data_IF_171753033894
#
_entry.id   IF_171753033894
#
_cell.length_a   1.000
_cell.length_b   1.000
_cell.length_c   1.000
_cell.angle_alpha   90.00
_cell.angle_beta   90.00
_cell.angle_gamma   90.00
#
_symmetry.space_group_name_H-M   'P 1'
#
loop_
_entity.id
_entity.type
_entity.pdbx_description
1 polymer ?
#
# COMPACT_ATOMS: atom_id res chain seq x y z
N UNK A 1 19.51 -3.63 16.76
CA UNK A 1 18.53 -3.92 15.95
C UNK A 1 18.76 -4.89 14.66
N UNK A 2 18.45 -5.80 14.07
CA UNK A 2 18.37 -6.42 13.10
C UNK A 2 17.69 -5.73 11.66
N UNK A 3 18.37 -4.79 10.67
CA UNK A 3 17.34 -4.46 9.86
C UNK A 3 17.27 -5.70 8.47
N UNK A 4 16.39 -5.46 8.09
CA UNK A 4 15.56 -6.67 7.33
C UNK A 4 15.57 -5.58 5.88
N UNK A 5 15.68 -5.99 4.56
CA UNK A 5 15.33 -5.41 3.28
C UNK A 5 14.52 -6.41 2.60
N UNK A 6 12.78 -5.97 2.25
CA UNK A 6 12.26 -6.94 2.16
C UNK A 6 10.86 -6.12 1.25
N UNK A 7 10.54 -6.91 0.27
CA UNK A 7 8.86 -6.03 -0.39
C UNK A 7 7.76 -6.31 0.45
N UNK A 8 7.09 -5.40 0.20
CA UNK A 8 5.62 -5.30 1.05
C UNK A 8 4.76 -4.39 0.10
N UNK A 9 3.66 -5.04 -0.19
CA UNK A 9 2.83 -4.80 -0.90
C UNK A 9 1.42 -3.76 -0.34
N UNK A 10 1.62 -2.99 -1.08
CA UNK A 10 -0.10 -1.61 -0.54
C UNK A 10 -0.88 -1.30 -1.58
N UNK A 11 -2.12 -1.52 -0.86
CA UNK A 11 -3.11 -1.27 -1.63
C UNK A 11 -3.72 0.25 -1.37
N UNK A 12 -3.82 1.31 -1.80
CA UNK A 12 -3.95 2.24 -1.93
C UNK A 12 -5.10 2.89 -2.79
N UNK A 13 -6.25 3.64 -2.12
CA UNK A 13 -6.99 4.42 -2.49
C UNK A 13 -6.87 5.32 -3.23
N UNK A 14 -6.91 6.10 -4.57
CA UNK A 14 -6.51 7.34 -5.35
C UNK A 14 -8.07 8.18 -5.24
N UNK A 15 -7.90 9.33 -5.02
CA UNK A 15 -9.10 10.45 -5.77
C UNK A 15 -8.61 10.93 -6.85
N UNK A 16 -9.82 11.43 -7.82
CA UNK A 16 -9.61 12.11 -8.99
C UNK A 16 -9.86 13.45 -8.28
N UNK A 17 -8.86 14.60 -8.21
CA UNK A 17 -8.93 16.13 -7.58
C UNK A 17 -8.32 16.61 -9.12
N UNK A 18 -9.28 17.47 -9.71
CA UNK A 18 -8.72 17.93 -10.97
C UNK A 18 -8.62 17.53 -11.84
N UNK A 19 -8.66 16.22 -12.32
CA UNK A 19 -8.44 15.96 -12.69
C UNK A 19 -7.08 14.82 -13.01
N UNK A 20 -6.38 14.91 -11.84
CA UNK A 20 -5.43 14.43 -10.75
C UNK A 20 -5.83 13.31 -9.92
N UNK A 21 -5.20 11.70 -10.18
CA UNK A 21 -5.60 10.98 -9.42
C UNK A 21 -4.28 11.15 -7.94
N UNK A 22 -4.96 11.43 -6.70
CA UNK A 22 -4.40 11.52 -5.71
C UNK A 22 -4.34 10.63 -4.83
N UNK A 23 -3.13 9.93 -3.67
CA UNK A 23 -3.63 8.86 -2.97
C UNK A 23 -4.50 9.64 -1.78
N UNK A 24 -5.00 8.88 -1.57
CA UNK A 24 -6.39 9.07 -0.33
C UNK A 24 -5.94 8.44 1.10
N UNK A 25 -5.97 7.09 0.67
CA UNK A 25 -5.93 6.05 1.94
C UNK A 25 -4.88 5.15 1.55
N UNK A 26 -4.50 4.16 2.41
CA UNK A 26 -4.15 3.10 2.35
C UNK A 26 -5.21 1.91 3.03
N UNK A 27 -5.48 1.25 2.02
CA UNK A 27 -6.60 0.22 2.23
C UNK A 27 -6.06 -1.46 3.08
N UNK A 28 -4.83 -1.51 2.32
CA UNK A 28 -4.46 -2.90 2.13
C UNK A 28 -3.00 -3.13 2.78
N UNK A 29 -2.06 -4.31 3.48
CA UNK A 29 -0.95 -4.10 3.33
C UNK A 29 -0.90 -5.44 3.19
N UNK A 30 0.22 -5.83 2.66
CA UNK A 30 0.95 -7.32 2.95
C UNK A 30 2.28 -7.48 2.14
N UNK A 31 3.14 -8.76 2.90
CA UNK A 31 4.13 -9.43 2.50
C UNK A 31 4.15 -10.17 1.62
N UNK A 32 3.54 -10.78 0.88
CA UNK A 32 2.60 -11.79 0.23
C UNK A 32 2.18 -11.23 -1.74
N UNK A 33 2.81 -10.92 -2.46
CA UNK A 33 2.26 -10.65 -3.83
C UNK A 33 1.40 -11.01 -3.99
N UNK A 34 0.70 -12.29 -4.04
CA UNK A 34 -0.04 -12.98 -4.52
C UNK A 34 -1.43 -12.75 -3.92
N UNK A 35 -1.54 -12.75 -2.31
CA UNK A 35 -2.27 -12.15 -1.32
C UNK A 35 -2.88 -10.61 -1.98
N UNK A 36 -1.49 -9.96 -1.99
CA UNK A 36 -1.90 -8.45 -2.69
C UNK A 36 -2.98 -8.47 -3.63
N UNK A 37 -2.10 -9.24 -4.58
CA UNK A 37 -3.24 -9.51 -5.55
C UNK A 37 -4.87 -9.57 -5.78
N UNK A 38 -5.09 -10.60 -5.13
CA UNK A 38 -6.41 -11.42 -4.54
C UNK A 38 -7.28 -10.41 -3.97
N UNK A 39 -6.47 -9.91 -2.83
CA UNK A 39 -7.42 -8.44 -2.20
C UNK A 39 -7.44 -7.32 -2.94
N UNK A 40 -6.76 -7.55 -4.17
CA UNK A 40 -6.83 -5.94 -5.33
C UNK A 40 -7.97 -6.24 -5.77
N UNK A 41 -8.07 -7.34 -6.45
CA UNK A 41 -8.72 -7.71 -7.32
C UNK A 41 -10.17 -8.05 -6.79
N UNK A 42 -10.29 -8.73 -5.11
CA UNK A 42 -11.42 -8.30 -4.73
C UNK A 42 -12.29 -6.31 -4.38
N UNK A 43 -11.06 -5.99 -4.17
CA UNK A 43 -11.29 -4.47 -3.72
C UNK A 43 -12.16 -3.68 -5.11
N UNK A 44 -11.56 -4.15 -6.11
CA UNK A 44 -11.86 -3.68 -7.67
C UNK A 44 -13.31 -4.37 -7.80
N UNK A 45 -13.52 -5.29 -7.24
CA UNK A 45 -15.07 -5.89 -7.42
C UNK A 45 -15.99 -5.34 -6.56
N UNK A 46 -16.08 -4.96 -5.29
CA UNK A 46 -16.50 -4.11 -4.69
C UNK A 46 -16.54 -2.72 -4.71
N UNK A 47 -15.82 -1.90 -5.35
CA UNK A 47 -15.61 -0.52 -5.53
C UNK A 47 -16.25 0.02 -6.86
N UNK A 48 -17.24 0.51 -7.03
CA UNK A 48 -17.79 1.08 -8.46
C UNK A 48 -17.65 2.64 -8.57
N UNK A 49 -17.04 3.16 -7.74
CA UNK A 49 -17.16 4.77 -7.51
C UNK A 49 -16.04 4.93 -8.59
N UNK A 50 -17.08 6.16 -9.21
CA UNK A 50 -16.70 6.51 -10.76
C UNK A 50 -15.40 8.11 -9.81
N UNK A 51 -15.51 8.06 -9.25
CA UNK A 51 -14.51 9.23 -8.47
C UNK A 51 -12.93 8.86 -8.03
N UNK A 52 -13.15 7.72 -7.46
CA UNK A 52 -11.88 6.67 -7.36
C UNK A 52 -10.79 5.99 -7.87
N UNK A 53 -9.66 5.88 -7.58
CA UNK A 53 -8.78 4.90 -8.21
C UNK A 53 -8.47 4.14 -6.97
N UNK A 54 -7.79 2.83 -7.95
CA UNK A 54 -7.08 1.43 -7.03
C UNK A 54 -5.43 1.39 -7.69
N UNK A 55 -5.01 1.63 -6.55
CA UNK A 55 -3.25 1.10 -7.19
C UNK A 55 -2.92 0.40 -6.13
N UNK A 56 -2.30 -0.83 -6.83
CA UNK A 56 -1.28 -1.81 -6.19
C UNK A 56 0.23 -1.58 -6.52
N UNK A 57 0.68 -0.99 -5.29
CA UNK A 57 2.20 -0.51 -5.52
C UNK A 57 3.13 -1.93 -4.54
N UNK A 58 4.36 -1.88 -5.13
CA UNK A 58 5.65 -2.76 -4.37
C UNK A 58 6.42 -2.12 -4.08
N UNK A 59 6.92 -1.66 -3.06
CA UNK A 59 7.56 -0.88 -2.03
C UNK A 59 8.48 -2.07 -1.47
N UNK A 60 9.94 -1.90 -1.94
CA UNK A 60 11.28 -2.85 -1.04
C UNK A 60 11.98 -1.95 -0.33
N UNK A 61 11.11 -1.88 1.01
CA UNK A 61 11.59 -1.10 2.51
C UNK A 61 13.09 -2.28 3.47
N UNK A 62 13.73 -1.14 3.67
CA UNK A 62 14.85 -1.48 4.63
C UNK A 62 13.94 -0.85 5.75
N UNK A 63 13.90 -1.85 6.97
CA UNK A 63 13.58 -1.19 8.11
C UNK A 63 13.86 -2.36 9.55
N UNK A 64 13.78 -2.20 10.75
CA UNK A 64 13.80 -3.54 11.85
C UNK A 64 12.91 -4.32 11.63
N UNK A 65 13.18 -5.57 12.14
CA UNK A 65 12.02 -6.93 12.20
C UNK A 65 10.62 -6.19 12.86
N UNK A 66 10.68 -5.67 13.95
CA UNK A 66 9.51 -4.89 14.51
C UNK A 66 8.50 -4.01 13.79
N UNK A 67 9.49 -3.64 13.03
CA UNK A 67 8.75 -2.58 12.14
C UNK A 67 7.84 -3.39 11.22
N UNK A 68 8.15 -3.85 10.26
CA UNK A 68 7.46 -4.68 9.76
C UNK A 68 6.03 -5.58 10.34
N UNK A 69 6.57 -6.43 12.14
CA UNK A 69 5.23 -6.75 12.56
C UNK A 69 4.41 -6.27 12.65
N UNK A 70 4.86 -4.21 13.12
CA UNK A 70 3.42 -3.52 13.57
C UNK A 70 2.92 -3.22 12.18
N UNK A 71 3.59 -2.89 10.76
CA UNK A 71 2.73 -2.53 9.95
C UNK A 71 1.71 -3.57 9.38
N UNK A 72 1.98 -4.91 9.37
CA UNK A 72 1.12 -6.19 8.65
C UNK A 72 0.46 -6.10 9.87
N UNK A 73 0.45 -5.77 11.04
CA UNK A 73 -0.78 -6.11 12.17
C UNK A 73 -2.02 -5.26 12.23
N UNK A 74 -1.09 -3.94 11.90
CA UNK A 74 -2.08 -2.51 12.05
C UNK A 74 -2.19 -1.74 11.40
N UNK A 75 -1.53 -1.52 10.41
CA UNK A 75 -1.50 -0.29 9.07
C UNK A 75 -2.69 0.79 9.05
N UNK A 76 -3.99 0.15 9.51
CA UNK A 76 -5.04 1.37 9.44
C UNK A 76 -5.20 2.00 10.75
N UNK A 77 -4.24 1.73 11.68
CA UNK A 77 -4.35 2.66 12.70
C UNK A 77 -2.70 3.06 13.12
N UNK A 78 -1.89 3.17 12.57
CA UNK A 78 -1.17 3.55 12.62
C UNK A 78 -0.15 4.94 12.14
N UNK A 79 0.21 5.72 13.27
CA UNK A 79 0.19 7.20 12.73
C UNK A 79 0.82 7.51 11.75
N UNK A 80 0.96 8.77 11.15
CA UNK A 80 1.99 9.62 10.18
C UNK A 80 3.26 9.49 10.62
N UNK A 81 3.68 9.25 11.65
CA UNK A 81 5.04 9.43 11.98
C UNK A 81 5.58 8.07 11.92
N UNK A 82 5.00 6.71 12.00
CA UNK A 82 5.23 5.50 11.73
C UNK A 82 5.98 5.07 10.01
N UNK A 83 5.75 6.14 9.13
CA UNK A 83 5.74 5.88 7.87
C UNK A 83 7.24 6.54 7.38
N UNK A 84 7.59 7.82 8.68
CA UNK A 84 8.25 8.18 8.32
C UNK A 84 10.16 7.36 8.70
N UNK A 85 9.87 6.51 9.12
CA UNK A 85 11.03 5.65 9.83
C UNK A 85 11.25 4.60 8.34
N UNK A 86 10.28 4.29 7.63
CA UNK A 86 10.45 3.45 6.27
C UNK A 86 11.74 3.98 5.52
N UNK A 87 12.90 3.44 5.22
CA UNK A 87 13.33 3.68 4.27
C UNK A 87 13.05 2.97 2.81
N UNK A 88 12.80 3.42 2.31
CA UNK A 88 12.19 2.96 0.37
C UNK A 88 12.96 2.93 -0.35
N UNK A 89 13.74 1.79 -0.56
CA UNK A 89 14.53 1.45 -1.98
C UNK A 89 14.20 1.96 -3.12
N UNK A 90 12.83 0.59 -3.04
CA UNK A 90 12.65 0.98 -4.19
C UNK A 90 11.23 0.94 -4.30
N UNK A 91 10.86 1.67 -5.40
CA UNK A 91 9.44 1.61 -5.83
C UNK A 91 8.35 0.88 -6.83
N UNK A 92 7.74 0.53 -7.67
CA UNK A 92 7.19 0.23 -8.70
C UNK A 92 5.46 0.17 -8.27
N UNK A 93 4.58 0.63 -9.27
CA UNK A 93 3.44 0.02 -9.38
C UNK A 93 3.17 -0.91 -10.05
N UNK A 94 2.11 -2.13 -9.48
CA UNK A 94 2.22 -3.16 -10.40
C UNK A 94 0.44 -3.46 -11.24
N UNK A 95 -0.25 -2.60 -10.43
CA UNK A 95 -1.80 -2.49 -11.23
C UNK A 95 -2.07 -0.81 -10.44
N UNK A 96 -3.08 -0.59 -11.96
CA UNK A 96 -3.62 1.04 -11.23
C UNK A 96 -5.28 0.74 -12.31
N UNK A 97 -6.28 1.09 -11.79
CA UNK A 97 -7.42 1.47 -11.68
C UNK A 97 -8.11 3.08 -11.35
N UNK A 98 -8.57 3.02 -12.46
CA UNK A 98 -9.30 4.91 -12.57
C UNK A 98 -10.36 4.52 -13.13
N UNK A 99 -11.31 5.11 -11.90
CA UNK A 99 -12.63 5.00 -11.71
C UNK A 99 -13.26 6.46 -12.65
#
# INVERSE_FOLDING_TARGET
MKQETKPIYFIEETQNIEGAYVEVRTLYVADNKEQAKEAYDQLLKEDTRKSFGLLLNEYVIKADHSYFVNLLRSWKNLPAEFYRKMQIMTYRPLAEYQG
#
